data_IF_607725335530
#
_entry.id   IF_607725335530
#
_cell.length_a   1.000
_cell.length_b   1.000
_cell.length_c   1.000
_cell.angle_alpha   90.00
_cell.angle_beta   90.00
_cell.angle_gamma   90.00
#
_symmetry.space_group_name_H-M   'P 1'
#
loop_
_entity.id
_entity.type
_entity.pdbx_description
1 polymer ?
#
# COMPACT_ATOMS: atom_id res chain seq x y z
N UNK A 1 -5.29 65.62 28.23
CA UNK A 1 -5.33 64.91 26.91
C UNK A 1 -4.79 63.94 27.15
N UNK A 2 -5.62 62.49 26.92
CA UNK A 2 -5.22 61.33 26.89
C UNK A 2 -5.95 60.27 26.96
N UNK A 3 -6.37 59.62 25.56
CA UNK A 3 -7.02 58.67 25.08
C UNK A 3 -6.32 57.50 25.27
N UNK A 4 -6.30 56.60 25.85
CA UNK A 4 -5.49 55.23 25.82
C UNK A 4 -6.69 54.50 25.25
N UNK A 5 -6.22 54.15 23.74
CA UNK A 5 -7.70 53.33 23.07
C UNK A 5 -6.90 51.93 23.32
N UNK A 6 -7.32 50.76 24.02
CA UNK A 6 -6.92 49.39 24.21
C UNK A 6 -7.56 49.12 23.18
N UNK A 7 -6.59 48.36 21.84
CA UNK A 7 -6.88 47.31 21.20
C UNK A 7 -6.87 45.72 21.84
N UNK A 8 -8.13 45.26 21.89
CA UNK A 8 -8.24 44.25 21.76
C UNK A 8 -8.00 42.90 20.70
N UNK A 9 -7.14 42.49 20.57
CA UNK A 9 -6.61 41.49 19.57
C UNK A 9 -7.49 40.12 19.62
N UNK A 10 -8.14 39.76 18.86
CA UNK A 10 -9.57 38.69 19.03
C UNK A 10 -8.13 38.00 18.53
N UNK A 11 -7.84 36.96 18.85
CA UNK A 11 -7.24 35.48 18.57
C UNK A 11 -8.01 34.74 17.93
N UNK A 12 -8.39 34.61 16.92
CA UNK A 12 -9.37 33.20 16.49
C UNK A 12 -7.90 32.55 16.21
N UNK A 13 -7.66 31.63 17.25
CA UNK A 13 -7.06 30.10 16.93
C UNK A 13 -8.17 29.48 16.20
N UNK A 14 -8.46 29.03 15.11
CA UNK A 14 -9.58 28.24 14.84
C UNK A 14 -8.81 26.84 14.21
N UNK A 15 -9.10 26.18 15.13
CA UNK A 15 -9.03 24.60 15.54
C UNK A 15 -8.79 24.48 13.98
N UNK A 16 -8.26 24.34 13.02
CA UNK A 16 -7.97 23.60 11.49
C UNK A 16 -7.28 21.87 11.40
N UNK A 17 -7.62 21.18 12.35
CA UNK A 17 -7.12 19.98 12.43
C UNK A 17 -8.86 19.17 12.24
N UNK A 18 -8.58 18.54 11.12
CA UNK A 18 -9.46 17.64 10.45
C UNK A 18 -11.32 17.30 11.50
N UNK A 19 -12.31 18.00 11.30
CA UNK A 19 -13.35 17.32 11.48
C UNK A 19 -13.15 15.74 10.70
N UNK A 20 -13.00 14.91 12.05
CA UNK A 20 -13.42 14.19 11.80
C UNK A 20 -15.17 13.38 11.09
N UNK A 21 -15.01 13.44 9.80
CA UNK A 21 -16.63 13.18 8.70
C UNK A 21 -16.68 11.63 9.59
N UNK A 22 -18.37 11.90 10.18
CA UNK A 22 -18.94 10.68 10.95
C UNK A 22 -18.91 9.76 10.34
N UNK A 23 -18.98 9.55 9.24
CA UNK A 23 -18.20 8.35 8.22
C UNK A 23 -17.14 8.61 7.74
N UNK A 24 -16.90 7.31 7.56
CA UNK A 24 -15.36 7.36 6.63
C UNK A 24 -15.37 7.78 5.46
N UNK A 25 -14.40 8.53 4.96
CA UNK A 25 -14.97 9.53 3.39
C UNK A 25 -14.43 8.55 2.44
N UNK A 26 -13.90 7.46 2.54
CA UNK A 26 -13.51 6.13 1.72
C UNK A 26 -14.13 5.03 2.27
N UNK A 27 -14.72 4.62 1.10
CA UNK A 27 -15.41 3.21 1.40
C UNK A 27 -14.59 2.01 1.96
N UNK A 28 -15.19 0.74 1.90
CA UNK A 28 -14.88 -0.55 2.50
C UNK A 28 -13.26 -1.08 1.63
N UNK A 29 -12.16 -1.21 2.24
CA UNK A 29 -11.43 -1.36 1.87
C UNK A 29 -11.11 -3.35 2.50
N UNK A 30 -10.35 -3.74 1.61
CA UNK A 30 -9.87 -5.20 2.21
C UNK A 30 -8.87 -4.98 3.59
N UNK A 31 -9.62 -6.24 4.60
CA UNK A 31 -9.38 -5.98 5.99
C UNK A 31 -7.32 -6.82 6.09
N UNK A 32 -6.36 -6.16 7.02
CA UNK A 32 -5.36 -6.51 7.78
C UNK A 32 -5.32 -7.68 7.65
N UNK A 33 -6.06 -8.66 8.18
CA UNK A 33 -5.90 -10.14 8.26
C UNK A 33 -6.04 -10.61 6.86
N UNK A 34 -7.11 -10.29 5.91
CA UNK A 34 -7.10 -11.01 4.61
C UNK A 34 -5.55 -10.58 3.96
N UNK A 35 -5.11 -9.77 4.10
CA UNK A 35 -3.32 -9.33 3.43
C UNK A 35 -2.36 -10.03 4.26
N UNK A 36 -2.28 -10.68 5.49
CA UNK A 36 -1.27 -11.07 6.30
C UNK A 36 -1.46 -12.83 5.84
N UNK A 37 -2.70 -13.07 6.33
CA UNK A 37 -2.81 -14.20 6.31
C UNK A 37 -3.38 -15.18 5.12
N UNK A 38 -3.61 -14.21 4.42
CA UNK A 38 -3.75 -14.28 2.57
C UNK A 38 -2.54 -14.41 1.73
N UNK A 39 -1.27 -14.45 2.27
CA UNK A 39 0.12 -13.81 2.09
C UNK A 39 0.52 -12.64 0.95
N UNK A 40 -0.55 -11.56 0.87
CA UNK A 40 -0.57 -10.53 0.26
C UNK A 40 1.08 -10.05 0.60
N UNK A 41 1.25 -9.90 1.77
CA UNK A 41 2.27 -9.28 2.15
C UNK A 41 3.56 -9.76 1.67
N UNK A 42 3.47 -11.47 1.86
CA UNK A 42 4.99 -11.96 1.24
C UNK A 42 4.98 -12.03 0.23
N UNK A 43 3.97 -11.91 -0.79
CA UNK A 43 3.98 -11.97 -2.09
C UNK A 43 4.56 -10.05 -2.62
N UNK A 44 4.10 -9.47 -1.86
CA UNK A 44 4.61 -8.08 -2.52
C UNK A 44 6.14 -7.87 -1.81
N UNK A 45 6.41 -8.39 -0.96
CA UNK A 45 7.72 -8.05 0.07
C UNK A 45 8.78 -8.91 -1.13
N UNK A 46 8.26 -9.86 -1.82
CA UNK A 46 9.18 -10.52 -2.73
C UNK A 46 9.56 -10.13 -4.03
N UNK A 47 7.95 -9.33 -4.44
CA UNK A 47 8.58 -8.84 -6.23
C UNK A 47 8.30 -7.49 -6.01
N UNK A 48 7.98 -6.61 -5.02
CA UNK A 48 8.00 -5.23 -5.04
C UNK A 48 8.95 -4.52 -3.88
N UNK A 49 9.14 -5.61 -2.72
CA UNK A 49 9.87 -5.03 -1.46
C UNK A 49 11.39 -4.82 -1.70
N UNK A 50 11.71 -5.32 -3.07
CA UNK A 50 13.93 -5.29 -2.97
C UNK A 50 14.10 -4.39 -2.79
N UNK A 51 15.32 -3.97 -2.67
CA UNK A 51 16.17 -2.37 -2.49
C UNK A 51 15.90 -1.67 -3.98
N UNK A 52 16.08 -2.20 -4.76
CA UNK A 52 15.84 -0.86 -6.23
C UNK A 52 14.83 -0.82 -6.41
N UNK A 53 13.57 -1.51 -6.02
CA UNK A 53 12.01 -0.90 -6.32
C UNK A 53 11.64 -0.45 -4.35
N UNK A 54 10.64 -0.74 -4.06
CA UNK A 54 10.05 -0.33 -3.13
C UNK A 54 10.16 -0.37 -1.42
N UNK A 55 11.57 -1.23 -1.54
CA UNK A 55 12.47 -1.67 -0.44
C UNK A 55 13.18 -0.67 0.38
N UNK A 56 12.74 0.66 -0.07
CA UNK A 56 13.85 1.82 0.73
C UNK A 56 13.04 2.77 0.39
N UNK A 57 13.38 4.17 1.34
CA UNK A 57 12.50 5.28 1.68
C UNK A 57 12.41 6.12 0.59
N UNK A 58 12.85 6.42 -0.11
CA UNK A 58 12.63 7.44 -0.68
C UNK A 58 11.77 6.80 -2.16
N UNK A 59 10.98 5.97 -1.69
CA UNK A 59 9.73 5.61 -2.61
C UNK A 59 8.71 5.67 -2.57
N UNK A 60 7.08 6.09 -3.33
CA UNK A 60 6.15 6.17 -2.11
C UNK A 60 5.43 5.48 -1.79
N UNK A 61 5.30 4.01 -2.06
CA UNK A 61 5.18 3.15 -1.43
C UNK A 61 6.38 2.32 -0.84
N UNK A 62 6.60 2.30 0.00
CA UNK A 62 7.25 1.88 1.05
C UNK A 62 7.09 0.21 1.47
N UNK A 63 7.80 -0.53 1.41
CA UNK A 63 7.30 -1.97 1.46
C UNK A 63 9.10 -2.35 2.62
N UNK A 64 8.30 -2.77 3.76
CA UNK A 64 9.63 -3.60 4.41
C UNK A 64 9.31 -4.82 4.13
N UNK A 65 11.18 -5.81 3.88
CA UNK A 65 11.01 -6.97 3.94
C UNK A 65 12.21 -7.52 4.45
N UNK A 66 12.33 -8.60 4.49
CA UNK A 66 14.04 -9.50 4.33
C UNK A 66 15.13 -9.03 3.53
N UNK A 67 14.89 -8.50 2.55
CA UNK A 67 15.97 -7.96 1.89
C UNK A 67 15.77 -6.39 1.34
N UNK A 68 14.43 -6.23 2.11
CA UNK A 68 13.93 -4.67 1.57
C UNK A 68 14.38 -3.56 2.80
N UNK A 69 13.70 -2.67 3.07
CA UNK A 69 13.94 -1.62 4.24
C UNK A 69 13.36 -2.28 5.37
N UNK A 70 13.71 -1.98 6.82
CA UNK A 70 13.51 -2.75 8.07
C UNK A 70 13.31 -1.69 8.88
N UNK A 71 11.80 -2.01 9.27
CA UNK A 71 11.30 -1.18 10.36
C UNK A 71 12.09 -1.02 11.07
N UNK A 72 12.47 -1.71 12.03
CA UNK A 72 13.62 -1.37 13.04
C UNK A 72 15.00 -1.87 12.49
N UNK A 73 16.28 -0.72 12.42
CA UNK A 73 17.40 -0.83 12.03
C UNK A 73 17.82 -1.96 13.59
N UNK A 74 18.72 -3.25 12.92
CA UNK A 74 19.58 -3.77 13.90
C UNK A 74 20.25 -2.23 14.94
N UNK A 75 20.67 -3.00 16.11
CA UNK A 75 21.67 -1.80 17.34
C UNK A 75 23.21 -1.42 16.55
N UNK A 76 23.47 -2.05 15.28
CA UNK A 76 24.97 -1.53 14.78
C UNK A 76 24.13 -1.02 13.21
N UNK A 77 22.95 -0.44 12.92
CA UNK A 77 22.37 -0.22 11.79
C UNK A 77 22.71 -0.96 10.97
N UNK A 78 22.91 -2.42 10.67
CA UNK A 78 22.90 -3.33 9.47
C UNK A 78 21.84 -3.51 9.40
N UNK A 79 21.73 -4.17 8.43
CA UNK A 79 20.43 -5.01 7.88
C UNK A 79 20.56 -6.60 8.05
N UNK A 80 19.92 -7.16 8.85
CA UNK A 80 20.03 -8.71 8.79
C UNK A 80 18.94 -9.25 7.88
N UNK A 81 19.54 -10.17 7.66
CA UNK A 81 18.34 -11.07 6.44
C UNK A 81 17.64 -12.10 7.30
N UNK A 82 16.44 -11.66 8.34
CA UNK A 82 15.44 -12.20 9.45
C UNK A 82 14.36 -11.96 8.07
N UNK A 83 13.81 -13.11 8.59
CA UNK A 83 11.97 -12.78 8.17
C UNK A 83 11.29 -11.73 8.45
N UNK A 84 10.35 -10.70 7.41
CA UNK A 84 9.70 -10.17 8.13
C UNK A 84 8.96 -10.19 9.05
N UNK A 85 8.80 -9.55 10.19
CA UNK A 85 8.37 -9.44 11.14
C UNK A 85 7.07 -9.07 10.89
N UNK A 86 6.01 -9.36 11.99
CA UNK A 86 4.51 -9.22 11.89
C UNK A 86 4.19 -7.76 11.84
N UNK A 87 4.60 -6.84 12.67
CA UNK A 87 4.86 -5.25 12.58
C UNK A 87 5.17 -4.57 11.28
N UNK A 88 6.19 -5.36 10.64
CA UNK A 88 6.63 -4.79 9.59
C UNK A 88 5.73 -5.51 8.24
N UNK A 89 4.92 -6.65 8.45
CA UNK A 89 3.83 -6.66 7.13
C UNK A 89 2.93 -5.93 7.89
N UNK A 90 2.08 -5.83 9.19
CA UNK A 90 1.18 -4.46 9.47
C UNK A 90 1.63 -3.40 8.85
N UNK A 91 3.11 -2.68 9.11
CA UNK A 91 3.37 -1.27 8.31
C UNK A 91 2.59 -1.49 6.80
N UNK A 92 2.83 -3.26 6.11
CA UNK A 92 3.67 -3.00 4.70
C UNK A 92 2.05 -2.66 4.16
N UNK A 93 0.81 -3.45 5.21
CA UNK A 93 -0.75 -3.18 4.79
C UNK A 93 -1.26 -1.51 5.04
N UNK A 94 -0.92 -0.78 5.91
CA UNK A 94 -0.82 0.42 5.84
C UNK A 94 -0.67 1.31 4.68
N UNK A 95 0.61 0.74 4.85
CA UNK A 95 1.61 1.27 3.55
C UNK A 95 0.49 1.48 1.73
N UNK A 96 0.09 -0.13 1.65
CA UNK A 96 -0.45 -0.01 0.53
C UNK A 96 -2.06 0.43 0.47
N UNK A 97 -2.80 0.39 1.72
CA UNK A 97 -4.29 0.64 1.81
C UNK A 97 -4.40 1.99 1.86
N UNK A 98 -3.17 2.86 2.00
CA UNK A 98 -3.32 4.13 1.87
C UNK A 98 -2.77 5.25 1.11
N UNK A 99 -2.50 4.10 0.24
CA UNK A 99 -1.62 4.83 -1.03
C UNK A 99 -2.74 5.42 -2.45
N UNK A 100 -3.84 4.72 -2.24
CA UNK A 100 -5.11 4.96 -3.28
C UNK A 100 -6.37 4.55 -2.81
N UNK A 101 -6.22 5.11 -1.40
CA UNK A 101 -7.57 4.39 -0.65
C UNK A 101 -9.20 4.46 -1.68
N UNK A 102 -9.37 5.49 -2.33
CA UNK A 102 -10.18 5.86 -2.77
C UNK A 102 -10.53 5.16 -4.15
N UNK A 103 -9.77 4.99 -4.85
CA UNK A 103 -9.54 3.57 -6.05
C UNK A 103 -9.63 2.39 -5.47
N UNK A 104 -8.43 1.94 -4.12
CA UNK A 104 -8.98 0.46 -3.71
C UNK A 104 -10.47 0.07 -3.34
N UNK A 105 -11.01 1.17 -2.71
CA UNK A 105 -12.22 0.96 -1.80
C UNK A 105 -13.43 0.85 -2.98
N UNK A 106 -13.67 1.32 -4.56
CA UNK A 106 -13.99 1.42 -5.71
C UNK A 106 -13.80 -0.19 -6.07
N UNK A 107 -12.42 -0.26 -6.11
CA UNK A 107 -12.25 -1.78 -6.91
C UNK A 107 -12.42 -2.82 -5.74
N UNK A 108 -12.53 -2.81 -4.29
CA UNK A 108 -13.18 -3.65 -3.57
C UNK A 108 -14.96 -3.78 -3.53
N UNK A 109 -15.22 -2.59 -3.54
CA UNK A 109 -16.72 -2.55 -3.56
C UNK A 109 -17.49 -3.10 -4.76
N UNK A 110 -16.67 -3.01 -5.76
CA UNK A 110 -17.39 -3.44 -7.18
C UNK A 110 -16.65 -4.88 -7.03
N UNK A 111 -16.19 -5.53 -6.75
CA UNK A 111 -15.11 -6.71 -6.84
C UNK A 111 -14.65 -7.08 -7.52
N UNK A 112 -13.77 -5.97 -7.82
CA UNK A 112 -12.87 -5.64 -9.49
C UNK A 112 -13.47 -5.29 -10.67
N UNK A 113 -14.55 -5.41 -10.23
CA UNK A 113 -15.21 -4.37 -12.23
C UNK A 113 -14.84 -3.22 -12.33
N UNK A 114 -14.36 -2.63 -11.25
CA UNK A 114 -13.98 -1.27 -11.48
C UNK A 114 -12.32 -0.91 -10.95
N UNK A 115 -10.96 -1.16 -11.54
CA UNK A 115 -9.72 -0.94 -10.95
C UNK A 115 -9.16 0.05 -11.88
N UNK A 116 -9.98 0.75 -13.03
CA UNK A 116 -9.45 1.27 -13.87
C UNK A 116 -8.23 2.26 -13.65
N UNK A 117 -8.20 2.89 -12.67
CA UNK A 117 -7.48 3.70 -11.94
C UNK A 117 -6.36 3.65 -11.49
N UNK A 118 -6.58 2.56 -10.18
CA UNK A 118 -5.85 1.70 -9.09
C UNK A 118 -4.34 1.56 -9.58
N UNK A 119 -3.70 2.46 -9.52
CA UNK A 119 -1.73 2.33 -9.50
C UNK A 119 -0.95 0.97 -9.46
N UNK A 120 -1.75 0.94 -8.24
CA UNK A 120 -1.43 -0.77 -7.39
C UNK A 120 -1.50 -1.63 -8.51
N UNK A 121 -2.66 -2.29 -9.10
CA UNK A 121 -2.78 -3.40 -9.93
C UNK A 121 -2.23 -2.64 -11.58
N UNK A 122 -2.23 -1.73 -11.86
CA UNK A 122 -2.09 -1.00 -13.30
C UNK A 122 -0.17 -1.08 -13.37
N UNK A 123 0.43 -0.22 -12.39
CA UNK A 123 1.96 -0.60 -12.59
C UNK A 123 2.62 -1.75 -12.64
N UNK A 124 2.34 -3.22 -11.87
CA UNK A 124 2.42 -4.32 -12.33
C UNK A 124 2.36 -5.16 -13.58
N UNK A 125 1.48 -4.57 -14.30
CA UNK A 125 1.16 -4.80 -15.48
C UNK A 125 1.95 -4.15 -17.32
N UNK A 126 2.26 -4.60 -18.28
CA UNK A 126 2.66 -3.65 -19.43
C UNK A 126 1.56 -2.90 -19.95
N UNK A 127 1.72 -2.02 -20.83
CA UNK A 127 1.43 -1.05 -21.46
C UNK A 127 0.19 -2.13 -22.09
N UNK A 128 0.80 -3.17 -22.95
CA UNK A 128 -0.19 -3.74 -23.65
C UNK A 128 -1.53 -4.60 -22.94
N UNK A 129 -1.26 -4.78 -21.27
CA UNK A 129 -2.35 -5.61 -20.59
C UNK A 129 -2.87 -4.52 -19.92
N UNK A 130 -3.02 -3.52 -20.26
CA UNK A 130 -3.76 -2.23 -20.06
C UNK A 130 -2.89 -1.83 -18.63
N UNK A 131 -1.64 -2.17 -18.37
CA UNK A 131 -0.80 -1.35 -17.09
C UNK A 131 -0.35 0.32 -17.54
N UNK A 132 0.04 0.49 -16.82
CA UNK A 132 0.65 2.10 -16.85
C UNK A 132 2.18 1.62 -16.88
N UNK A 133 3.39 3.15 -17.34
CA UNK A 133 4.60 3.23 -17.32
C UNK A 133 4.82 2.86 -15.90
N UNK A 134 5.69 1.62 -15.72
CA UNK A 134 6.54 1.40 -14.47
C UNK A 134 8.06 1.38 -14.37
N UNK A 135 8.74 2.11 -13.57
CA UNK A 135 10.10 2.53 -13.32
C UNK A 135 11.05 0.81 -13.59
N UNK A 136 10.41 -0.41 -12.66
CA UNK A 136 10.93 -1.43 -12.69
C UNK A 136 10.51 -2.19 -14.24
N UNK A 137 9.79 -1.61 -15.18
CA UNK A 137 9.21 -2.57 -16.03
C UNK A 137 7.95 -3.05 -15.47
N UNK A 138 7.11 -3.90 -16.44
CA UNK A 138 6.56 -5.29 -15.80
C UNK A 138 6.53 -6.00 -14.86
N UNK A 139 6.03 -5.97 -13.93
CA UNK A 139 6.39 -7.48 -12.92
C UNK A 139 5.49 -8.76 -13.04
N UNK A 140 4.16 -8.54 -13.68
CA UNK A 140 3.22 -9.73 -13.99
C UNK A 140 3.45 -9.79 -15.77
N UNK A 141 3.00 -11.06 -15.87
CA UNK A 141 2.26 -11.49 -17.22
C UNK A 141 1.27 -11.41 -17.41
N UNK A 142 0.41 -11.61 -18.51
CA UNK A 142 -0.81 -11.89 -18.69
C UNK A 142 -2.07 -12.12 -17.44
N UNK A 143 -3.01 -11.49 -17.25
CA UNK A 143 -3.48 -11.56 -15.66
C UNK A 143 -4.36 -12.46 -15.44
N UNK A 144 -4.87 -13.27 -16.08
CA UNK A 144 -5.91 -14.03 -15.88
C UNK A 144 -5.26 -15.60 -15.56
N UNK A 145 -3.52 -15.88 -16.11
CA UNK A 145 -2.58 -16.25 -15.45
C UNK A 145 -1.71 -16.62 -14.83
N UNK A 146 -1.64 -15.32 -14.23
CA UNK A 146 0.09 -14.68 -13.55
C UNK A 146 -0.87 -15.40 -12.05
N UNK A 147 0.44 -15.88 -11.47
CA UNK A 147 -0.37 -16.32 -9.33
C UNK A 147 -0.10 -14.91 -8.93
N UNK A 148 0.64 -13.98 -9.16
CA UNK A 148 0.44 -12.76 -8.43
C UNK A 148 -0.46 -11.72 -9.14
N UNK A 149 -0.89 -11.88 -10.34
CA UNK A 149 -2.17 -11.11 -10.42
C UNK A 149 -3.41 -11.39 -9.68
N UNK A 150 -3.41 -13.12 -9.96
CA UNK A 150 -4.48 -13.64 -8.78
C UNK A 150 -4.29 -13.21 -7.30
N UNK A 151 -3.03 -13.28 -6.67
CA UNK A 151 -2.74 -12.77 -5.74
C UNK A 151 -3.16 -10.86 -5.37
N UNK A 152 -2.67 -10.35 -6.03
CA UNK A 152 -2.86 -9.02 -6.17
C UNK A 152 -4.42 -8.62 -5.94
N UNK A 153 -5.24 -8.94 -7.41
CA UNK A 153 -6.21 -8.83 -7.64
C UNK A 153 -7.23 -9.18 -6.91
N UNK A 154 -6.82 -10.90 -6.77
CA UNK A 154 -7.82 -11.17 -5.91
C UNK A 154 -7.83 -10.78 -4.22
N UNK A 155 -7.39 -10.27 -3.69
CA UNK A 155 -7.29 -9.33 -2.42
C UNK A 155 -7.92 -8.04 -2.63
N UNK A 156 -7.32 -7.24 -3.84
CA UNK A 156 -8.17 -5.76 -3.95
C UNK A 156 -9.37 -6.28 -4.49
N UNK A 157 -9.83 -7.40 -4.67
CA UNK A 157 -11.41 -7.42 -4.83
C UNK A 157 -12.16 -7.94 -4.18
N UNK A 158 -11.44 -8.50 -2.98
CA UNK A 158 -11.90 -9.02 -1.82
C UNK A 158 -12.25 -10.59 -2.28
N UNK A 159 -11.48 -11.36 -3.06
CA UNK A 159 -11.46 -13.05 -3.49
C UNK A 159 -9.95 -13.29 -3.24
N UNK A 160 -9.24 -13.43 -2.19
CA UNK A 160 -7.87 -13.17 -1.94
C UNK A 160 -7.37 -15.11 -2.26
N UNK A 161 -6.99 -15.41 -2.79
CA UNK A 161 -6.13 -16.88 -3.19
C UNK A 161 -5.02 -17.12 -2.27
N UNK A 162 -5.25 -17.10 -1.25
CA UNK A 162 -3.64 -17.57 -0.98
C UNK A 162 -2.67 -18.42 -1.42
N UNK A 163 -3.15 -19.24 -2.02
CA UNK A 163 -2.50 -20.53 -2.87
C UNK A 163 -1.32 -19.30 -3.52
N UNK A 164 -2.46 -18.74 -4.70
CA UNK A 164 -1.67 -18.22 -5.83
C UNK A 164 -0.55 -16.76 -5.00
N UNK A 165 -0.80 -16.27 -4.17
CA UNK A 165 0.19 -15.51 -3.30
C UNK A 165 1.00 -16.82 -3.00
N UNK A 166 1.12 -17.47 -2.08
CA UNK A 166 2.20 -18.36 -2.17
C UNK A 166 3.38 -18.67 -3.14
N UNK A 167 2.86 -19.81 -4.24
CA UNK A 167 3.34 -19.39 -5.52
C UNK A 167 4.01 -18.27 -5.96
N UNK A 168 3.18 -17.18 -5.95
CA UNK A 168 3.79 -15.93 -6.72
C UNK A 168 5.09 -15.47 -5.71
N UNK A 169 5.06 -15.54 -4.69
CA UNK A 169 6.09 -16.05 -3.29
C UNK A 169 7.56 -16.39 -3.65
N UNK A 170 7.67 -17.43 -4.60
CA UNK A 170 8.48 -18.16 -4.53
C UNK A 170 9.55 -18.05 -6.33
N UNK A 171 8.87 -16.98 -6.75
CA UNK A 171 9.37 -16.70 -8.09
C UNK A 171 10.45 -15.91 -7.79
N UNK A 172 11.61 -15.50 -8.31
CA UNK A 172 12.22 -14.18 -7.86
C UNK A 172 12.92 -14.28 -9.78
#
# INVERSE_FOLDING_TARGET
MSRATLLVTIAVSALSCSIATADGEVGAVPDQKSFIDGKVSDYMERRCGMLDCHGQEGRPLRLFSEWGLRLEADKNGQRVAKATTQAERVANYRAVVSLEPEELAKCYDTKGEDYTLLQLLKKPLSLENGGMRHKGGPVLTDAEDDNGWKCLFGWASGAVDATACAEASKVQ
#
